data_IF_701402690915
#
_entry.id   IF_701402690915
#
_cell.length_a   1.000
_cell.length_b   1.000
_cell.length_c   1.000
_cell.angle_alpha   90.00
_cell.angle_beta   90.00
_cell.angle_gamma   90.00
#
_symmetry.space_group_name_H-M   'P 1'
#
loop_
_entity.id
_entity.type
_entity.pdbx_description
1 polymer ?
#
# COMPACT_ATOMS: atom_id res chain seq x y z
N UNK A 1 5.29 -28.94 13.18
CA UNK A 1 5.81 -27.37 12.50
C UNK A 1 4.24 -26.95 11.58
N UNK A 2 4.09 -25.49 11.96
CA UNK A 2 2.76 -24.78 11.44
C UNK A 2 3.20 -24.53 9.85
N UNK A 3 2.49 -24.66 8.67
CA UNK A 3 2.88 -24.85 7.29
C UNK A 3 3.18 -22.70 6.91
N UNK A 4 4.23 -22.98 6.45
CA UNK A 4 5.01 -21.64 6.12
C UNK A 4 3.72 -20.47 5.15
N UNK A 5 2.69 -21.09 4.61
CA UNK A 5 1.74 -20.54 4.13
C UNK A 5 0.99 -19.59 5.30
N UNK A 6 0.98 -20.14 6.29
CA UNK A 6 -0.02 -19.91 7.46
C UNK A 6 0.72 -19.07 8.30
N UNK A 7 2.13 -19.12 8.60
CA UNK A 7 2.95 -17.92 9.31
C UNK A 7 3.31 -17.06 8.24
N UNK A 8 3.07 -16.63 7.01
CA UNK A 8 3.23 -16.33 6.09
C UNK A 8 1.86 -14.75 6.20
N UNK A 9 0.49 -15.50 6.45
CA UNK A 9 -0.98 -14.90 6.66
C UNK A 9 -0.76 -14.41 8.07
N UNK A 10 -0.26 -14.92 9.16
CA UNK A 10 -0.03 -14.15 10.25
C UNK A 10 0.57 -12.81 10.23
N UNK A 11 2.10 -12.92 9.65
CA UNK A 11 2.88 -12.36 9.51
C UNK A 11 2.09 -10.58 8.50
N UNK A 12 1.26 -11.19 7.65
CA UNK A 12 0.64 -10.08 6.72
C UNK A 12 -0.23 -8.92 7.15
N UNK A 13 -0.77 -9.18 8.10
CA UNK A 13 -1.70 -8.43 9.35
C UNK A 13 -0.74 -7.67 10.25
N UNK A 14 0.31 -8.48 10.45
CA UNK A 14 1.22 -7.62 11.21
C UNK A 14 1.79 -6.25 10.44
N UNK A 15 2.34 -6.69 9.76
CA UNK A 15 3.12 -5.92 8.57
C UNK A 15 2.34 -4.79 8.42
N UNK A 16 0.64 -4.71 8.03
CA UNK A 16 -0.08 -4.09 7.76
C UNK A 16 -0.42 -3.16 8.33
N UNK A 17 -0.67 -3.48 9.82
CA UNK A 17 -0.68 -2.42 10.99
C UNK A 17 0.44 -1.58 11.07
N UNK A 18 1.51 -1.33 11.06
CA UNK A 18 2.64 -1.37 11.08
C UNK A 18 3.19 -0.05 9.52
N UNK A 19 2.29 -0.74 8.61
CA UNK A 19 2.46 -0.05 7.38
C UNK A 19 1.19 1.38 7.29
N UNK A 20 0.01 1.32 8.37
CA UNK A 20 -0.81 1.91 8.24
C UNK A 20 -0.04 3.31 9.26
N UNK A 21 0.91 3.16 10.14
CA UNK A 21 1.32 4.36 10.86
C UNK A 21 1.77 5.14 9.95
N UNK A 22 2.53 5.41 9.50
CA UNK A 22 3.42 6.60 8.76
C UNK A 22 2.40 6.86 7.49
N UNK A 23 1.26 6.06 7.21
CA UNK A 23 -0.08 6.61 6.02
C UNK A 23 -0.65 7.38 6.82
N UNK A 24 -0.93 7.67 8.40
CA UNK A 24 -1.69 8.07 9.02
C UNK A 24 -0.93 9.57 9.63
N UNK A 25 0.20 9.37 10.35
CA UNK A 25 0.85 10.39 10.69
C UNK A 25 1.71 11.11 9.77
N UNK A 26 2.09 10.66 8.83
CA UNK A 26 2.48 11.50 8.05
C UNK A 26 1.30 13.01 7.33
N UNK A 27 0.48 12.58 6.89
CA UNK A 27 -0.56 13.41 6.00
C UNK A 27 -1.00 13.99 7.59
N UNK A 28 -1.18 13.94 8.69
CA UNK A 28 -1.37 14.39 10.28
C UNK A 28 -0.72 15.26 10.74
N UNK A 29 0.56 15.02 10.82
CA UNK A 29 1.48 16.23 11.75
C UNK A 29 2.42 16.61 10.66
N UNK A 30 2.71 16.56 9.42
CA UNK A 30 3.69 17.06 8.24
C UNK A 30 2.90 17.33 7.37
N UNK A 31 2.26 18.02 6.94
CA UNK A 31 1.47 18.36 5.87
C UNK A 31 2.73 18.98 4.68
N UNK A 32 3.74 19.58 5.16
CA UNK A 32 4.47 20.19 4.34
C UNK A 32 5.45 19.06 3.76
N UNK A 33 5.89 18.12 4.58
CA UNK A 33 6.68 16.85 3.70
C UNK A 33 5.68 16.46 3.18
N UNK A 34 4.17 15.99 3.09
CA UNK A 34 3.34 15.31 2.16
C UNK A 34 3.56 16.44 0.36
N UNK A 35 3.93 16.91 0.87
CA UNK A 35 4.16 17.81 -0.83
C UNK A 35 5.53 17.70 -1.42
N UNK A 36 6.46 17.18 -0.98
CA UNK A 36 8.04 16.63 -1.28
C UNK A 36 7.92 15.31 -1.64
N UNK A 37 8.13 15.48 -3.02
CA UNK A 37 8.56 13.77 -4.21
C UNK A 37 8.76 12.55 -2.83
N UNK A 38 10.00 12.86 -2.16
CA UNK A 38 10.79 11.58 -1.71
C UNK A 38 9.75 10.93 -0.93
N UNK A 39 8.82 11.75 0.17
CA UNK A 39 8.01 10.83 1.46
C UNK A 39 6.55 10.05 0.77
N UNK A 40 6.52 10.95 -0.37
CA UNK A 40 5.30 10.69 -1.49
C UNK A 40 5.19 9.06 -1.96
N UNK A 41 6.49 9.40 -2.41
CA UNK A 41 7.35 7.99 -3.05
C UNK A 41 6.94 7.24 -2.35
N UNK A 42 7.48 7.53 -0.94
CA UNK A 42 8.01 5.24 -0.03
C UNK A 42 6.59 5.60 0.27
N UNK A 43 6.04 6.68 0.96
CA UNK A 43 4.25 6.37 0.99
C UNK A 43 3.18 5.22 -0.08
N UNK A 44 3.52 5.59 -1.06
CA UNK A 44 2.86 4.53 -2.52
C UNK A 44 3.44 3.39 -2.68
N UNK A 45 4.88 3.31 -2.14
CA UNK A 45 5.92 2.22 -2.28
C UNK A 45 5.18 1.01 -0.95
N UNK A 46 5.20 1.91 0.29
CA UNK A 46 4.81 0.79 1.44
C UNK A 46 3.44 0.49 0.81
N UNK A 47 2.33 1.09 0.19
CA UNK A 47 1.19 0.86 -0.15
C UNK A 47 1.52 -0.15 -0.88
N UNK A 48 2.24 -0.01 -2.09
CA UNK A 48 2.35 -1.16 -3.03
C UNK A 48 2.46 -2.12 -2.44
N UNK A 49 3.90 -2.60 -1.41
CA UNK A 49 4.23 -3.60 -0.57
C UNK A 49 3.18 -4.36 -0.07
N UNK A 50 2.15 -3.58 0.74
CA UNK A 50 1.55 -4.20 1.57
C UNK A 50 0.25 -4.95 0.65
N UNK A 51 0.10 -4.38 -0.78
CA UNK A 51 -0.96 -4.69 -1.74
C UNK A 51 -0.52 -6.12 -2.21
N UNK A 52 1.33 -6.46 -2.31
CA UNK A 52 2.10 -7.58 -2.44
C UNK A 52 2.04 -8.82 -2.00
N UNK A 53 2.04 -8.33 -0.11
CA UNK A 53 1.85 -9.13 0.64
C UNK A 53 0.81 -9.88 1.16
N UNK A 54 -0.26 -9.20 1.01
CA UNK A 54 -1.96 -9.53 0.59
C UNK A 54 -1.81 -10.34 -0.36
N UNK A 55 -1.63 -9.84 -1.76
CA UNK A 55 -1.77 -10.76 -2.92
C UNK A 55 -1.20 -12.33 -2.84
N UNK A 56 0.37 -12.33 -2.33
CA UNK A 56 0.95 -13.88 -2.32
C UNK A 56 0.83 -14.45 -1.30
N UNK A 57 0.05 -13.54 -0.12
CA UNK A 57 -0.89 -14.72 1.17
C UNK A 57 -2.22 -15.64 0.79
N UNK A 58 -3.04 -14.28 0.10
CA UNK A 58 -4.22 -15.39 -0.44
C UNK A 58 -3.82 -16.49 -1.39
N UNK A 59 -3.17 -15.97 -2.75
CA UNK A 59 -2.68 -17.19 -3.88
C UNK A 59 -1.99 -18.36 -3.43
N UNK A 60 -0.88 -18.45 -2.10
CA UNK A 60 -0.26 -19.16 -1.21
C UNK A 60 -0.89 -20.09 -0.85
N UNK A 61 -2.29 -19.58 0.50
CA UNK A 61 -2.97 -20.36 0.95
C UNK A 61 -3.97 -21.01 -0.13
N UNK A 62 -4.31 -20.28 -1.01
CA UNK A 62 -5.48 -21.03 -2.08
C UNK A 62 -4.91 -22.51 -2.78
N UNK A 63 -3.57 -22.22 -3.38
CA UNK A 63 -2.92 -22.61 -3.86
C UNK A 63 -2.61 -24.29 -2.74
N UNK A 64 -2.09 -24.05 -1.31
CA UNK A 64 -2.27 -25.38 -0.45
C UNK A 64 -3.35 -25.68 -0.39
N UNK A 65 -4.60 -25.19 -0.17
CA UNK A 65 -5.83 -25.49 0.04
C UNK A 65 -6.37 -26.42 -1.46
N UNK A 66 -6.03 -26.03 -3.00
CA UNK A 66 -6.36 -26.88 -3.45
C UNK A 66 -5.68 -28.34 -3.77
N UNK A 67 -4.26 -28.30 -3.66
CA UNK A 67 -3.42 -29.67 -3.58
C UNK A 67 -3.76 -30.51 -2.59
N UNK A 68 -4.87 -30.40 -1.38
CA UNK A 68 -5.01 -31.04 -0.34
C UNK A 68 -6.57 -31.46 -0.28
N UNK A 69 -6.92 -32.54 0.30
CA UNK A 69 -8.47 -33.14 0.84
C UNK A 69 -8.88 -32.58 2.09
N UNK A 70 -9.29 -31.63 2.62
CA UNK A 70 -9.09 -30.84 3.66
C UNK A 70 -10.75 -30.78 4.18
N UNK A 71 -10.77 -31.34 5.60
CA UNK A 71 -11.70 -31.24 6.30
C UNK A 71 -11.77 -30.73 7.66
N UNK A 72 -13.09 -30.37 8.07
CA UNK A 72 -13.56 -29.50 9.55
C UNK A 72 -13.09 -28.79 9.63
N UNK A 73 -12.99 -27.70 10.47
CA UNK A 73 -13.12 -26.60 11.24
C UNK A 73 -12.17 -25.87 10.90
N UNK A 74 -10.85 -26.84 10.71
CA UNK A 74 -9.82 -25.99 10.68
C UNK A 74 -9.57 -25.70 8.71
N UNK A 75 -10.27 -26.17 8.18
CA UNK A 75 -10.53 -26.13 6.74
C UNK A 75 -11.51 -24.97 6.58
N UNK A 76 -12.56 -24.92 7.52
CA UNK A 76 -13.34 -23.36 6.97
C UNK A 76 -12.91 -22.46 7.42
N UNK A 77 -12.09 -22.49 8.38
CA UNK A 77 -11.30 -20.95 9.14
C UNK A 77 -9.32 -21.02 7.92
N UNK A 78 -9.18 -21.84 7.43
CA UNK A 78 -8.40 -21.66 6.59
C UNK A 78 -8.71 -21.09 4.93
N UNK A 79 -10.21 -21.29 4.28
CA UNK A 79 -11.06 -20.93 3.69
C UNK A 79 -11.39 -19.87 3.87
N UNK A 80 -12.21 -19.21 5.07
CA UNK A 80 -12.30 -17.68 5.38
C UNK A 80 -11.28 -17.21 4.99
N UNK A 81 -10.25 -17.34 6.08
CA UNK A 81 -8.53 -16.39 6.20
C UNK A 81 -8.41 -16.53 4.67
N UNK A 82 -8.42 -17.13 3.79
CA UNK A 82 -8.12 -16.68 2.19
C UNK A 82 -8.76 -15.85 1.42
N UNK A 83 -9.90 -16.21 1.54
CA UNK A 83 -11.21 -14.79 1.50
C UNK A 83 -11.01 -13.59 2.13
N UNK A 84 -10.63 -13.84 3.32
CA UNK A 84 -10.64 -12.25 4.37
C UNK A 84 -9.14 -11.61 3.37
N UNK A 85 -7.93 -12.47 2.82
CA UNK A 85 -7.21 -11.92 2.56
C UNK A 85 -7.12 -11.90 1.23
N UNK A 86 -8.17 -11.95 0.26
CA UNK A 86 -8.50 -11.46 -0.81
C UNK A 86 -8.88 -9.84 -0.77
N UNK A 87 -10.30 -10.32 -0.21
CA UNK A 87 -10.72 -8.85 -0.04
C UNK A 87 -9.89 -7.72 0.66
N UNK A 88 -8.82 -8.31 1.50
CA UNK A 88 -7.88 -7.49 2.02
C UNK A 88 -6.88 -6.99 1.10
N UNK A 89 -6.30 -7.79 -0.13
CA UNK A 89 -6.07 -7.21 -1.10
C UNK A 89 -6.69 -6.36 -1.93
N UNK A 90 -8.15 -6.46 -2.51
CA UNK A 90 -8.16 -5.52 -3.65
C UNK A 90 -8.57 -4.46 -2.18
N UNK A 91 -8.74 -4.13 -1.12
CA UNK A 91 -8.75 -2.55 -0.46
C UNK A 91 -7.21 -2.16 -0.80
N UNK A 92 -6.45 -2.67 -0.58
CA UNK A 92 -4.66 -2.11 -0.70
C UNK A 92 -4.81 -1.82 -1.88
N UNK A 93 -4.96 -2.40 -2.87
CA UNK A 93 -5.08 -2.39 -4.41
C UNK A 93 -5.93 -0.84 -4.55
N UNK A 94 -7.36 -0.77 -4.07
CA UNK A 94 -8.04 0.39 -3.99
C UNK A 94 -7.39 1.60 -3.43
N UNK A 95 -6.56 1.24 -2.29
CA UNK A 95 -6.04 2.69 -1.89
C UNK A 95 -5.07 3.27 -2.76
N UNK A 96 -4.11 2.39 -3.26
CA UNK A 96 -2.92 2.15 -4.08
C UNK A 96 -2.99 2.86 -5.16
N UNK A 97 -4.58 2.84 -5.80
CA UNK A 97 -4.71 3.16 -7.42
C UNK A 97 -5.43 4.72 -7.14
N UNK A 98 -5.73 4.53 -5.48
CA UNK A 98 -6.14 6.00 -5.36
C UNK A 98 -5.07 7.39 -4.95
N UNK A 99 -4.31 6.64 -4.31
CA UNK A 99 -3.03 7.29 -4.01
C UNK A 99 -2.28 7.54 -5.55
N UNK A 100 -2.08 6.60 -5.98
CA UNK A 100 -1.21 7.06 -7.30
C UNK A 100 -1.79 8.11 -8.42
N UNK A 101 -2.70 7.71 -8.64
CA UNK A 101 -4.18 8.70 -9.38
C UNK A 101 -3.77 10.05 -8.88
N UNK A 102 -3.72 10.74 -7.66
CA UNK A 102 -3.68 11.64 -7.07
C UNK A 102 -1.90 11.99 -7.04
N UNK A 103 -1.16 11.18 -6.85
CA UNK A 103 0.18 11.55 -7.35
C UNK A 103 0.37 11.94 -8.76
N UNK A 104 0.10 11.46 -9.45
CA UNK A 104 0.31 11.52 -11.05
C UNK A 104 -0.51 13.19 -11.31
N UNK A 105 -1.83 13.30 -11.18
CA UNK A 105 -2.54 14.54 -11.09
C UNK A 105 -1.97 15.95 -10.75
N UNK A 106 -0.84 15.42 -9.28
CA UNK A 106 -0.65 16.66 -8.92
C UNK A 106 1.07 16.77 -9.80
N UNK A 107 1.39 15.60 -10.25
CA UNK A 107 2.48 16.08 -10.72
C UNK A 107 2.54 16.56 -12.41
N UNK A 108 1.17 16.56 -13.15
CA UNK A 108 0.44 17.10 -13.85
C UNK A 108 0.97 18.51 -13.77
N UNK A 109 -0.02 19.23 -13.35
CA UNK A 109 -0.57 20.63 -12.22
C UNK A 109 0.93 21.22 -12.14
N UNK A 110 1.96 20.50 -11.35
CA UNK A 110 3.15 21.43 -11.18
C UNK A 110 4.43 21.49 -12.55
N UNK A 111 3.72 19.96 -13.25
CA UNK A 111 4.53 20.68 -14.88
C UNK A 111 4.25 21.90 -15.44
N UNK A 112 2.58 22.67 -15.49
CA UNK A 112 2.05 23.82 -15.89
C UNK A 112 2.57 24.85 -15.35
N UNK A 113 3.47 25.03 -14.24
CA UNK A 113 3.87 26.02 -13.61
C UNK A 113 5.23 26.13 -13.17
N UNK A 114 6.04 25.75 -14.31
CA UNK A 114 7.05 25.67 -14.59
C UNK A 114 7.84 26.50 -15.40
N UNK A 115 6.64 27.43 -16.29
CA UNK A 115 6.67 28.58 -17.15
C UNK A 115 6.63 30.15 -17.06
N UNK A 116 7.41 30.44 -15.81
CA UNK A 116 6.76 32.23 -15.31
C UNK A 116 8.23 32.15 -15.07
N UNK A 117 9.52 32.87 -15.54
CA UNK A 117 11.10 33.32 -15.01
C UNK A 117 10.14 34.38 -14.45
N UNK A 118 10.06 34.99 -13.11
CA UNK A 118 9.83 36.60 -12.29
C UNK A 118 11.08 36.78 -11.70
N UNK A 119 11.70 37.27 -12.92
CA UNK A 119 13.01 38.34 -13.00
C UNK A 119 13.39 39.01 -11.85
N UNK A 120 14.61 38.83 -11.45
CA UNK A 120 15.22 39.71 -10.33
C UNK A 120 15.56 40.95 -10.62
N UNK A 121 14.47 41.83 -9.76
CA UNK A 121 14.59 42.82 -10.05
C UNK A 121 15.89 43.48 -9.34
N UNK A 122 16.59 43.66 -9.59
CA UNK A 122 18.40 44.18 -9.48
C UNK A 122 17.60 45.56 -9.08
N UNK A 123 17.31 46.59 -8.37
CA UNK A 123 16.95 47.84 -8.25
C UNK A 123 18.36 48.43 -7.51
N UNK A 124 19.18 48.31 -9.11
CA UNK A 124 20.42 49.54 -8.81
C UNK A 124 20.00 50.99 -8.33
N UNK A 125 20.78 51.80 -7.53
CA UNK A 125 20.86 52.90 -7.33
C UNK A 125 19.61 54.08 -6.14
#
# INVERSE_FOLDING_TARGET
MAPSEVNFMVFTPVWSILSVIPLILIPLKMPHLATSTVPKIGLIALEALTMLYWFAGFIALAVFLSDRICFGTVCSVAKAGTALSAFSWVAWAVTLAMSALRAFRTGFKKGESGGEPKVEMHQGV
#
